data_IF_164172744484
#
_entry.id   IF_164172744484
#
_cell.length_a   1.000
_cell.length_b   1.000
_cell.length_c   1.000
_cell.angle_alpha   90.00
_cell.angle_beta   90.00
_cell.angle_gamma   90.00
#
_symmetry.space_group_name_H-M   'P 1'
#
loop_
_entity.id
_entity.type
_entity.pdbx_description
1 polymer ?
#
# COMPACT_ATOMS: atom_id res chain seq x y z
N UNK A 1 1.42 -26.71 7.21
CA UNK A 1 2.65 -25.95 8.11
C UNK A 1 3.59 -25.43 7.36
N UNK A 2 4.41 -26.12 6.89
CA UNK A 2 5.24 -24.61 6.66
C UNK A 2 4.55 -23.63 5.06
N UNK A 3 4.14 -24.00 4.18
CA UNK A 3 3.41 -22.62 3.81
C UNK A 3 2.95 -21.44 4.63
N UNK A 4 1.97 -22.03 5.64
CA UNK A 4 1.20 -20.94 6.47
C UNK A 4 2.69 -19.74 7.28
N UNK A 5 3.41 -20.81 8.41
CA UNK A 5 4.58 -19.86 8.81
C UNK A 5 5.42 -19.07 7.45
N UNK A 6 5.75 -19.44 6.07
CA UNK A 6 5.84 -18.43 5.23
C UNK A 6 4.79 -17.61 4.94
N UNK A 7 3.78 -17.90 4.87
CA UNK A 7 2.94 -16.71 4.35
C UNK A 7 2.56 -15.45 6.13
N UNK A 8 2.67 -16.19 6.97
CA UNK A 8 3.12 -14.98 8.24
C UNK A 8 4.10 -14.42 8.15
N UNK A 9 5.61 -15.04 8.02
CA UNK A 9 6.72 -14.26 7.77
C UNK A 9 6.09 -13.19 6.16
N UNK A 10 6.26 -13.19 5.17
CA UNK A 10 5.52 -12.50 3.98
C UNK A 10 4.98 -11.61 4.79
N UNK A 11 3.85 -11.63 5.56
CA UNK A 11 2.45 -10.93 5.81
C UNK A 11 3.11 -9.65 6.88
N UNK A 12 4.19 -10.17 7.93
CA UNK A 12 4.66 -9.60 8.81
C UNK A 12 6.39 -8.39 7.84
N UNK A 13 6.82 -9.08 6.98
CA UNK A 13 7.57 -8.61 6.18
C UNK A 13 6.64 -7.06 5.06
N UNK A 14 5.77 -7.90 4.20
CA UNK A 14 4.97 -6.63 3.99
C UNK A 14 4.87 -5.48 5.07
N UNK A 15 3.84 -5.87 5.95
CA UNK A 15 3.22 -4.76 7.17
C UNK A 15 4.78 -3.81 7.28
N UNK A 16 5.85 -4.61 7.92
CA UNK A 16 6.99 -3.32 7.50
C UNK A 16 7.43 -2.38 6.63
N UNK A 17 7.36 -2.93 6.19
CA UNK A 17 7.53 -2.18 4.45
C UNK A 17 6.54 -0.90 4.41
N UNK A 18 5.10 -1.23 4.58
CA UNK A 18 4.33 -0.29 4.46
C UNK A 18 4.57 0.69 5.40
N UNK A 19 4.77 0.15 7.03
CA UNK A 19 5.03 1.47 7.86
C UNK A 19 6.19 2.22 7.54
N UNK A 20 7.25 1.62 7.22
CA UNK A 20 8.66 2.70 6.41
C UNK A 20 7.94 3.25 5.49
N UNK A 21 7.02 3.17 4.62
CA UNK A 21 6.43 3.70 3.58
C UNK A 21 5.91 5.18 3.96
N UNK A 22 4.99 4.81 4.87
CA UNK A 22 4.26 6.07 5.93
C UNK A 22 4.65 6.72 6.48
N UNK A 23 6.52 6.28 7.19
CA UNK A 23 7.35 7.01 7.69
C UNK A 23 7.92 7.92 6.86
N UNK A 24 8.16 7.76 5.57
CA UNK A 24 8.60 8.39 4.57
C UNK A 24 7.79 9.12 3.60
N UNK A 25 6.50 8.79 3.61
CA UNK A 25 5.15 10.07 3.10
C UNK A 25 4.56 11.29 4.08
N UNK A 26 5.34 10.51 5.58
CA UNK A 26 4.97 11.63 6.59
C UNK A 26 6.42 12.44 6.53
N UNK A 27 7.52 12.42 6.09
CA UNK A 27 8.76 12.97 5.84
C UNK A 27 8.72 13.99 4.96
N UNK A 28 8.22 13.44 4.00
CA UNK A 28 7.72 14.35 2.43
C UNK A 28 6.95 15.09 3.05
N UNK A 29 5.96 15.38 3.82
CA UNK A 29 4.71 16.16 3.92
C UNK A 29 5.56 17.19 4.95
N UNK A 30 6.44 16.63 6.15
CA UNK A 30 6.75 18.07 7.11
C UNK A 30 8.08 18.34 6.20
N UNK A 31 8.71 18.13 4.75
CA UNK A 31 9.88 18.42 4.12
C UNK A 31 9.03 19.83 2.85
N UNK A 32 7.46 19.50 2.91
CA UNK A 32 6.62 20.80 2.02
C UNK A 32 6.21 21.56 2.54
N UNK A 33 6.17 21.62 4.07
CA UNK A 33 5.83 22.48 5.21
C UNK A 33 7.17 23.38 5.33
N UNK A 34 8.06 22.88 5.45
CA UNK A 34 9.49 23.40 5.59
C UNK A 34 9.61 24.56 4.21
N UNK A 35 9.28 24.01 3.07
CA UNK A 35 9.79 24.96 1.63
C UNK A 35 8.38 25.67 1.35
N UNK A 36 7.25 25.22 1.89
CA UNK A 36 6.23 26.67 2.31
C UNK A 36 6.06 27.45 3.40
N UNK A 37 7.06 27.48 4.04
CA UNK A 37 7.55 28.53 5.36
C UNK A 37 8.84 29.06 4.48
N UNK A 38 9.57 28.58 3.90
CA UNK A 38 10.66 29.15 3.21
C UNK A 38 10.64 30.28 2.31
N UNK A 39 9.58 29.84 1.35
CA UNK A 39 8.97 30.77 0.15
C UNK A 39 8.00 31.98 0.75
N UNK A 40 7.38 31.44 2.15
CA UNK A 40 6.57 32.95 2.68
C UNK A 40 7.67 34.04 3.13
N UNK A 41 8.97 33.57 3.55
CA UNK A 41 10.63 34.50 4.01
C UNK A 41 10.81 34.37 3.16
N UNK A 42 10.81 34.26 1.94
CA UNK A 42 11.63 34.95 0.40
C UNK A 42 10.29 36.16 -0.03
N UNK A 43 9.16 35.60 -0.04
CA UNK A 43 7.95 36.42 -0.18
C UNK A 43 7.99 37.93 0.75
N UNK A 44 8.29 37.74 2.06
CA UNK A 44 8.05 38.90 2.76
C UNK A 44 9.63 39.90 2.49
N UNK A 45 10.94 39.08 2.11
CA UNK A 45 11.90 39.89 1.60
C UNK A 45 11.75 40.20 -0.05
N UNK A 46 10.93 39.66 -1.09
CA UNK A 46 11.21 40.44 -1.80
C UNK A 46 9.91 41.39 -1.85
N UNK A 47 9.10 42.10 -0.93
CA UNK A 47 7.93 42.93 -0.67
C UNK A 47 9.02 43.80 -0.31
N UNK A 48 10.20 43.44 1.04
CA UNK A 48 11.12 44.82 1.08
C UNK A 48 11.88 45.52 0.11
N UNK A 49 11.99 44.61 -0.91
CA UNK A 49 13.08 45.00 -1.85
C UNK A 49 12.36 46.06 -2.84
N UNK A 50 11.37 45.28 -3.19
CA UNK A 50 10.20 46.33 -3.53
C UNK A 50 9.71 47.76 -3.42
N UNK A 51 9.89 47.42 -2.23
CA UNK A 51 9.86 48.79 -1.17
C UNK A 51 10.89 49.73 -1.48
N UNK A 52 12.13 49.18 -1.43
CA UNK A 52 13.61 49.27 -1.39
C UNK A 52 13.52 50.57 -3.15
N UNK A 53 13.06 49.26 -4.16
CA UNK A 53 13.32 50.15 -5.46
C UNK A 53 12.42 50.56 -5.69
N UNK A 54 11.15 50.87 -5.31
CA UNK A 54 10.25 52.26 -5.18
C UNK A 54 10.80 53.45 -4.45
N UNK A 55 11.31 53.18 -3.39
CA UNK A 55 11.98 54.07 -2.54
C UNK A 55 12.96 54.96 -3.82
N UNK A 56 13.66 54.22 -4.02
CA UNK A 56 15.03 54.92 -5.14
C UNK A 56 14.48 55.18 -6.37
N UNK A 57 12.93 55.04 -7.11
CA UNK A 57 12.78 55.54 -8.29
C UNK A 57 12.25 57.00 -8.04
N UNK A 58 11.79 57.23 -6.27
CA UNK A 58 11.35 58.35 -5.74
C UNK A 58 12.49 59.36 -5.81
N UNK A 59 13.72 58.61 -5.29
CA UNK A 59 14.63 59.82 -4.95
C UNK A 59 15.17 59.83 -6.62
N UNK A 60 15.29 59.30 -7.56
CA UNK A 60 16.26 59.30 -8.42
C UNK A 60 14.75 60.67 -9.05
N UNK A 61 13.73 60.36 -9.41
CA UNK A 61 12.99 61.56 -9.98
C UNK A 61 12.97 62.97 -9.15
N UNK A 62 13.34 62.96 -8.01
CA UNK A 62 13.69 64.44 -7.17
C UNK A 62 14.96 64.47 -7.42
N UNK A 63 15.89 63.52 -7.94
CA UNK A 63 17.54 64.43 -8.19
C UNK A 63 17.35 64.52 -9.98
N UNK A 64 16.09 64.06 -10.67
CA UNK A 64 15.90 64.87 -11.82
C UNK A 64 15.46 66.16 -11.93
N UNK A 65 14.16 66.09 -11.20
CA UNK A 65 14.00 67.68 -11.02
C UNK A 65 14.78 68.62 -10.34
N UNK A 66 15.58 68.05 -9.43
CA UNK A 66 16.52 69.49 -8.84
C UNK A 66 17.90 69.52 -10.18
N UNK A 67 18.26 68.39 -10.70
CA UNK A 67 18.87 68.49 -11.53
C UNK A 67 18.71 69.70 -12.46
N UNK A 68 17.04 69.37 -13.20
CA UNK A 68 16.57 70.39 -14.32
C UNK A 68 16.41 72.15 -13.52
N UNK A 69 16.07 71.94 -12.15
CA UNK A 69 16.21 73.26 -11.88
C UNK A 69 17.96 74.28 -11.78
N UNK A 70 18.95 73.21 -11.71
CA UNK A 70 20.11 73.65 -12.09
C UNK A 70 21.16 73.99 -13.04
N UNK A 71 20.18 74.08 -13.76
CA UNK A 71 20.05 74.25 -15.63
C UNK A 71 21.32 73.34 -16.21
N UNK A 72 22.49 74.34 -16.69
CA UNK A 72 23.44 73.59 -17.91
C UNK A 72 24.48 73.05 -16.54
N UNK A 73 24.56 73.37 -15.01
CA UNK A 73 24.96 72.70 -14.29
C UNK A 73 24.65 71.69 -13.87
N UNK A 74 23.53 71.08 -14.12
CA UNK A 74 22.91 69.85 -13.35
C UNK A 74 22.72 68.76 -14.68
N UNK A 75 23.46 68.98 -15.60
CA UNK A 75 23.28 68.24 -17.09
C UNK A 75 24.05 66.64 -16.48
N UNK A 76 25.17 66.78 -15.86
CA UNK A 76 25.96 65.06 -15.24
C UNK A 76 24.85 64.49 -14.35
N UNK A 77 23.96 65.16 -13.28
CA UNK A 77 23.42 64.97 -12.12
C UNK A 77 21.85 64.31 -13.04
N UNK A 78 21.48 64.85 -14.34
CA UNK A 78 20.32 64.42 -14.77
C UNK A 78 20.26 63.05 -15.47
N UNK A 79 21.80 63.17 -16.00
CA UNK A 79 21.63 61.44 -16.68
C UNK A 79 22.17 60.36 -15.24
N UNK A 80 23.12 60.57 -14.10
CA UNK A 80 22.87 59.90 -12.96
C UNK A 80 21.56 59.28 -12.75
N UNK A 81 20.44 60.49 -12.57
CA UNK A 81 19.23 60.44 -11.93
C UNK A 81 18.72 59.37 -12.99
N UNK A 82 18.53 59.37 -14.22
CA UNK A 82 17.87 58.63 -15.19
C UNK A 82 18.39 57.37 -15.23
N UNK A 83 19.75 56.84 -15.01
CA UNK A 83 20.01 55.65 -14.68
C UNK A 83 19.63 54.68 -13.70
N UNK A 84 19.69 55.74 -12.02
CA UNK A 84 19.33 54.92 -11.45
C UNK A 84 17.76 54.58 -11.59
N UNK A 85 16.86 55.73 -11.88
CA UNK A 85 15.54 54.98 -12.32
C UNK A 85 15.53 54.45 -13.00
N UNK A 86 16.41 53.95 -13.81
CA UNK A 86 15.79 52.76 -15.14
C UNK A 86 16.77 51.33 -14.27
N UNK A 87 17.20 51.85 -13.45
CA UNK A 87 17.46 50.42 -12.56
C UNK A 87 16.50 50.21 -11.07
N UNK A 88 15.82 51.07 -10.90
CA UNK A 88 15.03 50.75 -9.77
C UNK A 88 13.43 50.56 -10.86
N UNK A 89 13.41 50.30 -11.93
CA UNK A 89 12.63 50.14 -12.56
C UNK A 89 12.61 48.30 -12.90
N UNK A 90 13.99 48.27 -13.17
CA UNK A 90 14.41 46.85 -13.75
C UNK A 90 14.27 45.83 -12.49
N UNK A 91 15.06 46.56 -11.20
CA UNK A 91 14.65 45.89 -9.89
C UNK A 91 13.21 45.48 -9.42
N UNK A 92 12.58 46.55 -9.71
CA UNK A 92 11.15 46.05 -9.61
C UNK A 92 10.22 45.01 -10.27
N UNK A 93 10.84 45.24 -11.48
CA UNK A 93 10.70 44.16 -12.87
C UNK A 93 10.34 42.61 -12.23
N UNK A 94 12.50 42.48 -11.48
CA UNK A 94 12.83 41.45 -11.66
C UNK A 94 11.98 40.88 -9.83
N UNK A 95 11.44 41.88 -9.34
CA UNK A 95 10.86 41.43 -8.09
C UNK A 95 9.58 40.69 -8.37
N UNK A 96 8.59 41.30 -9.49
CA UNK A 96 7.78 40.51 -9.80
C UNK A 96 7.54 38.80 -10.38
N UNK A 97 8.65 39.14 -11.00
CA UNK A 97 9.10 37.64 -12.00
C UNK A 97 9.37 36.78 -10.68
N UNK A 98 9.88 37.13 -9.10
CA UNK A 98 10.16 36.36 -8.44
C UNK A 98 9.08 35.90 -7.58
N UNK A 99 7.96 36.79 -7.43
CA UNK A 99 6.67 36.82 -6.67
C UNK A 99 6.18 35.69 -7.52
N UNK A 100 5.94 35.36 -9.16
CA UNK A 100 5.38 34.83 -9.56
C UNK A 100 5.97 33.24 -9.39
N UNK A 101 7.37 32.92 -9.57
CA UNK A 101 7.98 32.02 -9.41
C UNK A 101 7.62 31.56 -7.57
N UNK A 102 7.84 32.24 -6.87
CA UNK A 102 6.98 32.07 -5.54
C UNK A 102 5.54 31.60 -5.55
N UNK A 103 5.02 31.95 -6.00
CA UNK A 103 3.49 31.56 -6.19
C UNK A 103 3.08 30.07 -7.00
N UNK A 104 3.92 30.11 -8.01
CA UNK A 104 4.11 28.80 -9.13
C UNK A 104 4.76 27.49 -7.68
N UNK A 105 5.39 27.83 -7.18
CA UNK A 105 5.96 26.90 -6.16
C UNK A 105 5.21 26.35 -4.81
N UNK A 106 3.80 28.17 -4.44
CA UNK A 106 3.35 27.48 -3.42
C UNK A 106 2.18 26.68 -3.63
N UNK A 107 1.56 27.17 -5.34
CA UNK A 107 1.05 25.95 -5.75
C UNK A 107 1.56 24.91 -5.74
N UNK A 108 2.47 24.35 -6.19
CA UNK A 108 3.20 22.62 -6.25
C UNK A 108 3.61 22.32 -5.24
N UNK A 109 3.66 22.91 -4.10
CA UNK A 109 4.06 22.06 -2.66
C UNK A 109 2.45 22.06 -2.23
N UNK A 110 1.52 23.03 -2.43
CA UNK A 110 -0.16 22.29 -1.97
C UNK A 110 -0.33 21.22 -2.66
N UNK A 111 -0.20 21.21 -4.16
CA UNK A 111 -0.19 19.80 -4.77
C UNK A 111 0.55 18.84 -4.41
N UNK A 112 1.22 18.79 -4.16
CA UNK A 112 2.71 17.58 -3.47
C UNK A 112 1.86 17.34 -1.74
N UNK A 113 1.52 18.31 -1.25
CA UNK A 113 1.01 18.13 0.23
C UNK A 113 -0.66 16.92 -0.10
N UNK A 114 -1.43 17.73 -0.79
CA UNK A 114 -2.36 16.90 -1.22
C UNK A 114 -2.25 15.26 -1.62
N UNK A 115 -1.09 15.09 -2.60
CA UNK A 115 -1.27 13.59 -2.99
C UNK A 115 -0.24 12.79 -1.89
N UNK A 116 0.54 13.63 -0.96
CA UNK A 116 1.38 12.85 -0.30
C UNK A 116 -0.09 12.34 1.04
N UNK A 117 -0.51 13.17 1.10
CA UNK A 117 -2.25 12.81 2.39
C UNK A 117 -2.97 11.13 1.75
N UNK A 118 -3.13 11.56 0.35
CA UNK A 118 -3.94 10.50 -0.21
C UNK A 118 -2.80 9.37 -0.52
N UNK A 119 -1.40 9.46 -0.38
CA UNK A 119 -0.86 8.31 -0.74
C UNK A 119 -1.00 7.81 1.08
N UNK A 120 -0.58 8.64 2.06
CA UNK A 120 -1.07 8.13 3.71
C UNK A 120 -2.18 7.74 3.78
N UNK A 121 -3.22 8.28 2.95
CA UNK A 121 -4.44 7.30 3.66
C UNK A 121 -4.53 5.76 2.52
N UNK A 122 -3.63 5.67 1.16
CA UNK A 122 -3.41 4.00 1.03
C UNK A 122 -2.94 3.38 1.36
N UNK A 123 -1.71 3.95 2.46
CA UNK A 123 -0.95 2.65 3.22
C UNK A 123 -1.45 2.25 4.29
N UNK A 124 -2.47 3.26 5.27
CA UNK A 124 -3.05 3.14 5.96
C UNK A 124 -4.44 2.11 5.53
N UNK A 125 -5.01 2.21 4.62
CA UNK A 125 -5.84 1.22 3.90
C UNK A 125 -5.11 0.01 4.03
N UNK A 126 -4.02 -0.54 3.14
CA UNK A 126 -3.09 -1.59 3.40
C UNK A 126 -2.74 -2.00 4.89
N UNK A 127 -2.27 -1.35 5.31
CA UNK A 127 -2.28 -2.04 6.88
C UNK A 127 -3.54 -2.76 7.35
N UNK A 128 -4.99 -1.95 7.61
CA UNK A 128 -6.05 -2.35 7.22
C UNK A 128 -6.13 -3.78 6.76
N UNK A 129 -6.39 -4.00 5.60
CA UNK A 129 -6.14 -5.45 4.85
C UNK A 129 -5.00 -6.06 5.12
N UNK A 130 -3.89 -5.91 5.43
CA UNK A 130 -2.68 -7.02 5.94
C UNK A 130 -3.01 -7.81 7.28
N UNK A 131 -3.96 -6.85 8.21
CA UNK A 131 -4.82 -7.05 9.48
C UNK A 131 -5.65 -8.27 8.95
N UNK A 132 -6.52 -8.11 7.85
CA UNK A 132 -7.47 -9.15 7.59
C UNK A 132 -6.59 -10.20 7.19
N UNK A 133 -5.82 -10.17 6.32
CA UNK A 133 -5.36 -11.60 6.01
C UNK A 133 -4.44 -12.55 6.81
N UNK A 134 -3.78 -11.63 8.29
CA UNK A 134 -3.23 -12.28 8.79
C UNK A 134 -4.47 -13.24 10.15
N UNK A 135 -5.42 -12.52 10.59
CA UNK A 135 -6.90 -13.33 10.68
C UNK A 135 -7.46 -14.31 9.90
N UNK A 136 -7.23 -14.42 8.72
CA UNK A 136 -7.37 -15.50 7.72
C UNK A 136 -6.68 -16.52 7.40
N UNK A 137 -5.54 -16.03 7.92
CA UNK A 137 -4.21 -16.87 8.02
C UNK A 137 -4.56 -18.13 8.98
N UNK A 138 -4.81 -16.96 10.14
CA UNK A 138 -5.03 -18.06 11.68
C UNK A 138 -6.55 -18.90 11.53
N UNK A 139 -7.37 -18.38 11.11
CA UNK A 139 -9.03 -19.23 10.93
C UNK A 139 -8.48 -20.51 10.16
N UNK A 140 -7.83 -20.08 8.93
CA UNK A 140 -7.48 -21.63 7.65
C UNK A 140 -6.17 -22.15 8.59
N UNK A 141 -5.34 -22.16 9.37
CA UNK A 141 -4.58 -22.40 10.38
C UNK A 141 -5.41 -23.78 11.73
N UNK A 142 -6.77 -23.26 11.84
CA UNK A 142 -7.45 -24.35 12.84
C UNK A 142 -8.16 -24.76 11.99
N UNK A 143 -8.81 -24.17 10.84
CA UNK A 143 -9.53 -25.30 9.96
C UNK A 143 -9.02 -26.18 9.43
N UNK A 144 -7.13 -26.05 8.88
CA UNK A 144 -6.49 -26.97 8.24
C UNK A 144 -6.29 -28.10 9.92
N UNK A 145 -6.11 -27.88 10.61
CA UNK A 145 -5.65 -28.43 12.10
C UNK A 145 -7.23 -29.56 12.18
N UNK A 146 -8.60 -29.05 12.21
CA UNK A 146 -9.00 -29.80 12.37
C UNK A 146 -9.48 -30.74 10.92
N UNK A 147 -9.45 -30.31 10.03
CA UNK A 147 -9.36 -31.04 8.57
C UNK A 147 -8.58 -32.44 8.88
N UNK A 148 -7.63 -32.04 8.65
CA UNK A 148 -6.38 -33.18 9.39
C UNK A 148 -6.87 -34.47 10.34
N UNK A 149 -7.44 -33.83 11.42
CA UNK A 149 -7.82 -34.70 12.23
C UNK A 149 -9.37 -35.72 12.19
N UNK A 150 -10.17 -34.68 11.30
CA UNK A 150 -11.10 -35.65 10.29
C UNK A 150 -10.82 -36.46 9.19
N UNK A 151 -9.37 -36.29 8.65
CA UNK A 151 -8.96 -37.07 7.95
C UNK A 151 -8.41 -37.95 8.55
N UNK A 152 -7.51 -38.08 9.87
CA UNK A 152 -7.24 -39.31 10.64
C UNK A 152 -8.32 -40.24 10.93
N UNK A 153 -9.60 -39.84 11.28
CA UNK A 153 -10.94 -40.28 12.22
C UNK A 153 -11.39 -41.40 10.32
N UNK A 154 -11.26 -40.63 9.42
CA UNK A 154 -12.00 -41.45 8.27
C UNK A 154 -10.89 -42.41 7.67
N UNK A 155 -9.77 -42.22 8.29
CA UNK A 155 -8.58 -43.34 7.66
C UNK A 155 -8.83 -44.55 8.97
N UNK A 156 -9.13 -44.12 9.97
CA UNK A 156 -9.68 -45.07 10.91
C UNK A 156 -10.69 -46.16 10.14
N UNK A 157 -11.48 -44.90 10.31
CA UNK A 157 -12.87 -45.92 9.27
C UNK A 157 -12.55 -46.71 8.03
N UNK A 158 -11.92 -46.53 7.23
CA UNK A 158 -11.49 -47.25 6.46
C UNK A 158 -10.98 -48.36 6.71
N UNK A 159 -10.48 -48.21 7.86
CA UNK A 159 -9.81 -49.39 8.10
C UNK A 159 -10.57 -50.68 8.32
N UNK A 160 -11.66 -50.27 9.43
CA UNK A 160 -12.65 -50.93 9.87
C UNK A 160 -13.39 -51.64 8.64
N UNK A 161 -13.76 -50.61 7.68
CA UNK A 161 -14.54 -51.09 6.37
C UNK A 161 -14.11 -51.78 5.86
N UNK A 162 -12.55 -52.07 5.83
CA UNK A 162 -11.79 -53.15 5.35
C UNK A 162 -11.53 -54.22 5.29
N UNK A 163 -11.51 -55.01 7.13
CA UNK A 163 -11.50 -55.76 8.24
C UNK A 163 -12.95 -56.56 8.03
N UNK A 164 -14.16 -55.62 7.89
CA UNK A 164 -15.37 -55.62 7.97
C UNK A 164 -15.80 -56.64 6.77
N UNK A 165 -15.37 -56.00 5.47
CA UNK A 165 -15.32 -56.58 4.07
C UNK A 165 -14.64 -57.96 3.91
N UNK A 166 -13.10 -57.88 4.27
CA UNK A 166 -12.60 -59.49 4.80
C UNK A 166 -12.95 -60.59 5.18
N UNK A 167 -13.71 -60.01 6.35
CA UNK A 167 -14.39 -60.58 7.16
C UNK A 167 -15.97 -61.56 6.36
N UNK A 168 -16.22 -60.62 5.71
CA UNK A 168 -17.13 -60.77 4.84
C UNK A 168 -16.97 -61.77 3.94
N UNK A 169 -16.34 -61.84 2.91
CA UNK A 169 -15.46 -62.40 2.62
C UNK A 169 -15.45 -63.81 2.70
N UNK A 170 -14.46 -64.41 4.24
CA UNK A 170 -14.60 -65.29 4.77
C UNK A 170 -15.58 -65.89 4.88
N UNK A 171 -16.44 -65.27 5.52
CA UNK A 171 -17.70 -65.85 5.59
C UNK A 171 -18.60 -66.11 4.49
N UNK A 172 -18.70 -65.81 3.00
CA UNK A 172 -19.10 -66.30 2.69
C UNK A 172 -18.58 -67.15 1.67
N UNK A 173 -17.07 -67.41 1.54
CA UNK A 173 -16.33 -68.69 1.66
C UNK A 173 -16.60 -69.82 1.90
N UNK A 174 -17.10 -69.74 3.73
CA UNK A 174 -17.30 -70.64 4.19
C UNK A 174 -18.82 -71.04 4.06
N UNK A 175 -19.94 -70.18 3.94
CA UNK A 175 -21.08 -69.86 3.34
C UNK A 175 -21.15 -71.40 2.10
N UNK A 176 -20.64 -70.82 1.30
CA UNK A 176 -20.78 -71.65 -0.04
C UNK A 176 -20.24 -73.20 -0.03
N UNK A 177 -18.87 -73.13 1.02
CA UNK A 177 -18.50 -74.63 1.18
C UNK A 177 -19.44 -75.26 2.49
N UNK A 178 -20.18 -74.83 2.75
CA UNK A 178 -21.61 -75.55 3.97
C UNK A 178 -22.56 -75.58 2.94
N UNK A 179 -22.55 -74.99 1.60
CA UNK A 179 -23.95 -75.29 0.80
C UNK A 179 -23.63 -76.44 0.02
N UNK A 180 -22.41 -76.51 -0.37
CA UNK A 180 -21.42 -77.81 -1.17
C UNK A 180 -22.00 -78.89 -0.74
N UNK A 181 -21.89 -79.34 0.72
CA UNK A 181 -21.70 -80.28 1.65
C UNK A 181 -23.27 -80.80 2.02
N UNK A 182 -24.12 -79.51 2.05
CA UNK A 182 -25.10 -79.82 2.16
C UNK A 182 -25.95 -80.25 1.01
N UNK A 183 -25.35 -80.09 0.18
CA UNK A 183 -26.07 -80.20 -1.46
C UNK A 183 -25.32 -82.39 -1.58
N UNK A 184 -23.94 -82.21 -1.21
CA UNK A 184 -23.34 -83.79 -1.19
C UNK A 184 -24.68 -84.44 0.04
N UNK A 185 -24.63 -84.27 1.02
CA UNK A 185 -25.39 -84.94 1.89
C UNK A 185 -26.98 -85.31 1.43
N UNK A 186 -28.31 -83.97 0.70
CA UNK A 186 -28.85 -83.95 0.53
C UNK A 186 -29.12 -84.75 -0.71
N UNK A 187 -28.18 -84.77 -1.76
CA UNK A 187 -27.51 -86.28 -3.12
C UNK A 187 -27.76 -87.38 -2.21
N UNK A 188 -27.17 -87.40 -1.08
CA UNK A 188 -26.35 -88.82 -1.02
C UNK A 188 -27.87 -89.20 -0.02
N UNK A 189 -29.15 -88.64 0.40
CA UNK A 189 -30.36 -89.19 1.03
C UNK A 189 -31.11 -89.61 0.29
N UNK A 190 -31.25 -88.39 -1.03
CA UNK A 190 -32.06 -88.88 -2.30
C UNK A 190 -32.31 -90.25 -2.89
N UNK A 191 -30.38 -90.44 -2.99
CA UNK A 191 -30.00 -91.97 -3.73
C UNK A 191 -30.71 -92.91 -2.52
N UNK A 192 -30.67 -92.86 -1.40
CA UNK A 192 -31.08 -93.60 -0.41
C UNK A 192 -32.01 -94.00 -0.29
N UNK A 193 -33.25 -92.90 -0.44
CA UNK A 193 -35.01 -92.93 -1.10
C UNK A 193 -35.18 -93.81 -2.20
N UNK A 194 -34.24 -93.43 -2.93
CA UNK A 194 -34.67 -93.91 -4.25
C UNK A 194 -34.28 -95.88 -4.34
N UNK A 195 -33.80 -96.29 -3.59
CA UNK A 195 -33.20 -98.12 -3.06
C UNK A 195 -34.65 -98.52 -2.71
N UNK A 196 -35.65 -97.91 -1.86
CA UNK A 196 -36.75 -97.83 -1.10
C UNK A 196 -37.49 -97.54 -1.72
N UNK A 197 -37.90 -97.16 -2.72
CA UNK A 197 -38.97 -97.22 -3.89
C UNK A 197 -38.71 -98.51 -4.76
N UNK A 198 -39.67 -99.24 -4.65
CA UNK A 198 -39.91 -100.13 -5.58
C UNK A 198 -41.58 -99.75 -6.15
#
# INVERSE_FOLDING_TARGET
AANMEQTQQLVGETSRAVHQGGETVSNAVSTMDDIREASKRIEAITRVIEGIAFQTNILALNAAVEAARAGEHGKGFAVVAQEVRALAARSANAVKEIEQLIGDTLSKVSEGHALSEQTRQAMDSIIEHIDNINQLVTEINHASREQSAGIGQVNLAMTHIGEASHINADRVSRSEQTAQVLRGKGSHLTDLVSLFRL
#
